data_IF_894377240578
#
_entry.id   IF_894377240578
#
_cell.length_a   1.000
_cell.length_b   1.000
_cell.length_c   1.000
_cell.angle_alpha   90.00
_cell.angle_beta   90.00
_cell.angle_gamma   90.00
#
_symmetry.space_group_name_H-M   'P 1'
#
loop_
_entity.id
_entity.type
_entity.pdbx_description
1 polymer ?
#
# COMPACT_ATOMS: atom_id res chain seq x y z
N UNK A 1 12.40 -20.94 -24.87
CA UNK A 1 12.43 -19.94 -24.30
C UNK A 1 11.00 -19.76 -24.17
N UNK A 2 10.29 -19.98 -24.90
CA UNK A 2 8.69 -19.89 -24.94
C UNK A 2 7.95 -20.68 -23.41
N UNK A 3 8.69 -21.38 -22.99
CA UNK A 3 8.29 -22.11 -21.64
C UNK A 3 8.88 -21.31 -20.16
N UNK A 4 10.15 -20.64 -20.32
CA UNK A 4 10.66 -20.31 -19.42
C UNK A 4 9.74 -18.62 -19.19
N UNK A 5 9.64 -18.14 -20.21
CA UNK A 5 8.78 -17.19 -20.29
C UNK A 5 6.89 -16.87 -19.32
N UNK A 6 6.80 -18.34 -19.91
CA UNK A 6 5.65 -18.41 -19.36
C UNK A 6 5.64 -18.70 -17.68
N UNK A 7 6.47 -19.22 -17.22
CA UNK A 7 6.77 -19.33 -16.10
C UNK A 7 7.23 -18.07 -14.88
N UNK A 8 7.94 -17.05 -15.55
CA UNK A 8 8.09 -15.67 -14.87
C UNK A 8 6.74 -14.69 -15.18
N UNK A 9 6.23 -14.78 -16.17
CA UNK A 9 5.21 -14.38 -16.17
C UNK A 9 4.09 -14.44 -15.22
N UNK A 10 3.86 -15.76 -14.76
CA UNK A 10 2.95 -15.48 -13.48
C UNK A 10 3.74 -15.15 -12.45
N UNK A 11 4.91 -15.47 -12.06
CA UNK A 11 5.79 -14.85 -10.92
C UNK A 11 5.69 -13.08 -10.94
N UNK A 12 5.82 -12.61 -11.78
CA UNK A 12 5.86 -11.35 -12.31
C UNK A 12 4.36 -10.61 -12.21
N UNK A 13 3.02 -11.11 -12.60
CA UNK A 13 2.02 -11.09 -12.12
C UNK A 13 1.73 -10.84 -10.89
N UNK A 14 2.16 -11.68 -9.93
CA UNK A 14 1.76 -11.84 -8.50
C UNK A 14 2.69 -10.89 -7.72
N UNK A 15 3.43 -10.65 -8.27
CA UNK A 15 4.79 -9.92 -8.04
C UNK A 15 4.24 -7.97 -8.47
N UNK A 16 3.53 -7.91 -9.62
CA UNK A 16 2.70 -6.65 -9.58
C UNK A 16 1.27 -6.56 -8.50
N UNK A 17 0.52 -7.87 -8.55
CA UNK A 17 -0.48 -7.79 -7.56
C UNK A 17 0.21 -7.08 -6.31
N UNK A 18 1.14 -7.85 -6.06
CA UNK A 18 1.70 -7.33 -4.36
C UNK A 18 2.31 -6.09 -4.51
N UNK A 19 2.88 -5.67 -5.33
CA UNK A 19 3.00 -3.43 -5.15
C UNK A 19 2.15 -3.01 -5.61
N UNK A 20 0.62 -3.33 -6.29
CA UNK A 20 -0.25 -2.23 -6.08
C UNK A 20 -1.11 -2.94 -4.99
N UNK A 21 -1.41 -3.71 -4.40
CA UNK A 21 -1.89 -3.93 -2.83
C UNK A 21 -1.31 -3.21 -1.75
N UNK A 22 -0.18 -3.49 -1.95
CA UNK A 22 1.29 -2.35 -1.01
C UNK A 22 0.87 -0.98 -1.28
N UNK A 23 1.25 -0.39 -2.53
CA UNK A 23 0.80 1.24 -2.82
C UNK A 23 -0.76 1.54 -2.43
N UNK A 24 -1.56 1.15 -2.34
CA UNK A 24 -2.97 1.42 -2.32
C UNK A 24 -3.19 1.63 -0.43
N UNK A 25 -2.35 0.77 0.02
CA UNK A 25 -3.01 0.40 1.62
C UNK A 25 -1.85 1.44 2.43
N UNK A 26 -0.68 1.87 1.33
CA UNK A 26 0.46 2.17 2.08
C UNK A 26 0.37 3.79 3.06
N UNK A 27 -0.73 4.42 2.04
CA UNK A 27 -0.85 5.82 2.40
C UNK A 27 -1.59 5.55 3.59
N UNK A 28 -2.45 4.60 4.10
CA UNK A 28 -3.06 3.99 5.57
C UNK A 28 -2.10 3.64 6.46
N UNK A 29 -0.81 3.21 5.72
CA UNK A 29 0.16 2.55 6.17
C UNK A 29 1.25 4.11 7.64
N UNK A 30 0.86 4.81 6.10
CA UNK A 30 1.69 5.97 6.54
C UNK A 30 1.37 6.98 8.02
N UNK A 31 0.03 7.23 7.96
CA UNK A 31 -1.12 7.11 8.82
C UNK A 31 -0.84 6.31 9.99
N UNK A 32 -0.55 5.38 10.03
CA UNK A 32 -0.25 4.24 11.40
C UNK A 32 0.24 4.17 12.03
N UNK A 33 1.66 5.37 11.86
CA UNK A 33 3.02 5.41 12.67
C UNK A 33 3.13 6.97 12.46
N UNK A 34 1.71 7.94 12.88
CA UNK A 34 1.82 9.31 12.96
C UNK A 34 1.70 9.32 14.53
N UNK A 35 2.47 9.77 15.10
CA UNK A 35 2.74 10.54 16.78
C UNK A 35 1.34 10.36 16.92
N UNK A 36 1.36 11.10 18.49
CA UNK A 36 -0.41 11.59 19.06
C UNK A 36 -0.51 12.89 18.36
N UNK A 37 -1.99 12.14 17.66
CA UNK A 37 -2.44 14.27 16.94
C UNK A 37 -2.53 15.31 18.46
N UNK A 38 -1.80 16.54 17.77
CA UNK A 38 -1.81 16.97 18.74
C UNK A 38 -2.99 18.11 19.37
N UNK A 39 -2.72 18.44 20.37
CA UNK A 39 -3.42 19.03 21.66
C UNK A 39 -4.77 19.88 20.48
N UNK A 40 -6.11 19.97 20.60
CA UNK A 40 -6.35 20.92 19.72
C UNK A 40 -7.08 20.77 18.57
N UNK A 41 -6.59 19.73 18.04
CA UNK A 41 -6.72 18.61 16.35
C UNK A 41 -8.08 18.59 16.52
N UNK A 42 -8.92 18.20 17.85
CA UNK A 42 -10.32 17.62 18.36
C UNK A 42 -11.02 18.59 17.08
N UNK A 43 -11.07 20.03 17.10
CA UNK A 43 -11.36 21.13 16.95
C UNK A 43 -11.78 21.31 15.16
N UNK A 44 -10.75 20.56 14.32
CA UNK A 44 -10.61 20.35 12.82
C UNK A 44 -11.35 18.97 12.37
N UNK A 45 -12.34 18.50 13.30
CA UNK A 45 -12.77 17.56 12.77
C UNK A 45 -14.25 17.95 12.67
N UNK A 46 -14.61 18.34 11.31
CA UNK A 46 -16.26 18.45 10.77
C UNK A 46 -17.02 17.44 11.36
N UNK A 47 -18.01 18.01 11.84
CA UNK A 47 -18.89 17.23 12.57
C UNK A 47 -19.43 16.38 10.90
#
# INVERSE_FOLDING_TARGET
MKKVILRFSGVLASLALMVTSMNVNTTCMYLAYQPELPKGAEKLRKN
#
